data_IF_887396713815
#
_entry.id   IF_887396713815
#
_cell.length_a   1.000
_cell.length_b   1.000
_cell.length_c   1.000
_cell.angle_alpha   90.00
_cell.angle_beta   90.00
_cell.angle_gamma   90.00
#
_symmetry.space_group_name_H-M   'P 1'
#
loop_
_entity.id
_entity.type
_entity.pdbx_description
1 polymer ?
#
# COMPACT_ATOMS: atom_id res chain seq x y z
N UNK A 1 21.21 17.01 54.82
CA UNK A 1 19.85 17.18 54.29
C UNK A 1 20.30 16.53 52.60
N UNK A 2 19.27 15.29 52.58
CA UNK A 2 19.08 15.09 50.89
C UNK A 2 18.29 14.85 50.65
N UNK A 3 17.70 15.63 49.84
CA UNK A 3 16.11 15.06 49.25
C UNK A 3 16.32 14.07 48.01
N UNK A 4 15.67 13.03 48.63
CA UNK A 4 15.16 12.31 47.56
C UNK A 4 14.51 12.47 46.47
N UNK A 5 15.28 12.22 45.12
CA UNK A 5 14.63 13.11 44.24
C UNK A 5 13.52 11.86 43.44
N UNK A 6 12.34 11.70 43.84
CA UNK A 6 11.57 10.79 43.08
C UNK A 6 11.11 11.73 41.76
N UNK A 7 11.83 10.68 40.60
CA UNK A 7 11.12 10.81 39.35
C UNK A 7 9.65 10.35 39.04
N UNK A 8 8.71 11.02 39.31
CA UNK A 8 7.65 10.43 37.92
C UNK A 8 7.51 10.34 37.24
N UNK A 9 7.55 9.14 36.72
CA UNK A 9 7.33 8.75 35.46
C UNK A 9 6.00 8.55 34.96
N UNK A 10 5.45 9.78 34.25
CA UNK A 10 3.94 9.65 33.55
C UNK A 10 4.00 8.71 32.40
N UNK A 11 3.55 7.29 32.68
CA UNK A 11 3.12 6.22 31.68
C UNK A 11 2.28 6.75 31.12
N UNK A 12 2.78 7.50 29.49
CA UNK A 12 1.80 7.73 28.50
C UNK A 12 1.28 6.04 28.14
N UNK A 13 0.11 5.54 28.23
CA UNK A 13 -0.58 4.62 27.67
C UNK A 13 -0.98 4.84 26.08
N UNK A 14 -0.40 5.29 25.53
CA UNK A 14 -0.66 4.87 23.71
C UNK A 14 -1.58 3.97 23.82
N UNK A 15 -2.99 4.28 24.34
CA UNK A 15 -4.07 3.55 23.55
C UNK A 15 -3.79 3.18 21.63
N UNK A 16 -3.37 2.23 21.46
CA UNK A 16 -3.30 1.77 20.03
C UNK A 16 -4.31 1.47 20.17
N UNK A 17 -5.45 2.30 19.02
CA UNK A 17 -7.08 2.26 18.64
C UNK A 17 -6.62 1.13 17.76
N UNK A 18 -7.07 0.08 17.58
CA UNK A 18 -7.24 -0.98 16.73
C UNK A 18 -8.35 -0.43 15.44
N UNK A 19 -7.83 0.48 14.42
CA UNK A 19 -8.64 0.37 13.79
C UNK A 19 -9.39 -0.18 13.11
N UNK A 20 -10.72 -0.84 13.11
CA UNK A 20 -11.17 -2.09 13.17
C UNK A 20 -11.54 -1.54 11.47
N UNK A 21 -10.78 -1.88 10.78
CA UNK A 21 -11.63 -1.97 9.23
C UNK A 21 -12.35 -3.15 8.47
N UNK A 22 -13.40 -2.41 7.83
CA UNK A 22 -14.02 -3.45 7.45
C UNK A 22 -13.61 -4.12 6.45
N UNK A 23 -13.37 -5.52 6.37
CA UNK A 23 -12.77 -6.39 5.03
C UNK A 23 -13.56 -6.09 3.59
N UNK A 24 -12.60 -5.89 2.96
CA UNK A 24 -13.42 -5.45 1.23
C UNK A 24 -13.70 -3.93 1.37
N UNK A 25 -13.08 -3.16 1.55
CA UNK A 25 -13.23 -1.93 1.88
C UNK A 25 -12.32 -1.13 2.12
N UNK A 26 -12.35 -0.29 0.41
CA UNK A 26 -11.19 0.68 0.53
C UNK A 26 -11.54 1.97 1.03
N UNK A 27 -10.65 2.50 1.90
CA UNK A 27 -10.01 3.72 2.23
C UNK A 27 -9.32 4.71 2.01
N UNK A 28 -8.90 5.79 1.55
CA UNK A 28 -8.17 6.82 0.81
C UNK A 28 -7.87 7.57 2.36
N UNK A 29 -6.39 8.21 1.89
CA UNK A 29 -5.38 8.89 2.96
C UNK A 29 -4.81 9.54 2.30
N UNK A 30 -4.42 11.02 2.64
CA UNK A 30 -2.82 11.70 1.78
C UNK A 30 -2.53 12.60 3.22
N UNK A 31 -0.64 11.83 3.71
CA UNK A 31 -0.45 12.75 4.50
C UNK A 31 1.27 12.94 3.97
N UNK A 32 1.67 13.71 4.52
CA UNK A 32 3.36 13.89 4.31
C UNK A 32 4.11 13.59 2.36
N UNK A 33 2.79 14.34 1.80
CA UNK A 33 3.02 13.73 0.68
C UNK A 33 3.18 12.07 -0.02
N UNK A 34 2.12 11.40 0.72
CA UNK A 34 1.93 10.21 -0.09
C UNK A 34 0.36 10.03 0.04
N UNK A 35 -0.13 9.88 -1.01
CA UNK A 35 -1.31 9.05 -1.27
C UNK A 35 -1.63 7.58 -0.80
N UNK A 36 -2.73 7.60 -0.16
CA UNK A 36 -2.80 5.81 0.61
C UNK A 36 -3.96 5.77 -0.04
N UNK A 37 -4.39 4.36 -0.32
CA UNK A 37 -5.21 3.63 -0.53
C UNK A 37 -5.45 2.05 0.16
N UNK A 38 -6.20 1.54 0.99
CA UNK A 38 -5.58 0.88 2.12
C UNK A 38 -6.80 0.01 1.90
N UNK A 39 -7.26 -1.42 1.87
CA UNK A 39 -8.23 -2.42 2.17
C UNK A 39 -7.59 -3.52 2.89
N UNK A 40 -8.68 -4.31 3.35
CA UNK A 40 -8.17 -5.48 4.64
C UNK A 40 -9.04 -6.65 3.45
N UNK A 41 -8.35 -7.38 3.50
CA UNK A 41 -8.99 -8.82 3.37
C UNK A 41 -9.85 -9.81 4.61
N UNK A 42 -10.62 -10.34 4.14
CA UNK A 42 -11.37 -11.21 5.48
C UNK A 42 -10.28 -12.35 6.33
N UNK A 43 -8.90 -12.12 5.43
CA UNK A 43 -7.79 -13.19 6.13
C UNK A 43 -7.12 -12.27 6.89
N UNK A 44 -7.21 -10.97 7.46
CA UNK A 44 -7.17 -9.69 7.89
C UNK A 44 -5.22 -9.41 7.21
N UNK A 45 -5.30 -9.83 6.13
CA UNK A 45 -4.14 -9.07 4.96
C UNK A 45 -4.22 -7.50 4.97
N UNK A 46 -3.73 -6.75 5.07
CA UNK A 46 -4.03 -5.01 4.72
C UNK A 46 -3.38 -5.27 3.86
N UNK A 47 -3.69 -4.87 2.62
CA UNK A 47 -3.12 -4.07 1.44
C UNK A 47 -3.50 -2.47 1.41
N UNK A 48 -2.04 -1.76 0.97
CA UNK A 48 -1.82 -0.26 0.87
C UNK A 48 -0.95 -0.09 -0.34
N UNK A 49 -1.73 0.38 -1.18
CA UNK A 49 -1.15 1.39 -2.73
C UNK A 49 -0.58 2.22 -2.11
N UNK A 50 0.45 3.17 -2.33
CA UNK A 50 1.35 3.93 -1.83
C UNK A 50 1.69 5.01 -3.38
N UNK A 51 0.62 6.01 -2.92
CA UNK A 51 1.38 7.04 -4.26
C UNK A 51 2.24 8.02 -3.74
N UNK A 52 3.47 8.36 -4.02
CA UNK A 52 3.85 9.24 -3.54
C UNK A 52 3.97 10.14 -4.03
N UNK A 53 4.34 11.69 -3.82
CA UNK A 53 4.58 12.93 -4.62
C UNK A 53 6.46 13.64 -4.26
N UNK A 54 6.85 12.43 -3.48
CA UNK A 54 7.98 13.02 -2.79
C UNK A 54 8.94 12.34 -3.79
N UNK A 55 10.29 12.71 -4.75
CA UNK A 55 10.80 12.04 -5.86
C UNK A 55 12.14 11.74 -5.11
N UNK A 56 12.77 10.66 -5.18
CA UNK A 56 14.11 10.22 -4.86
C UNK A 56 15.10 11.00 -5.86
N UNK A 57 16.05 10.99 -5.22
CA UNK A 57 17.36 11.93 -5.94
C UNK A 57 17.88 11.74 -7.55
N UNK A 58 16.95 11.22 -8.34
CA UNK A 58 16.67 11.04 -9.77
C UNK A 58 15.32 11.35 -10.22
N UNK A 59 14.36 12.57 -9.51
CA UNK A 59 13.02 13.19 -9.89
C UNK A 59 11.97 11.84 -9.97
N UNK A 60 12.42 10.28 -9.12
CA UNK A 60 11.61 9.23 -9.51
C UNK A 60 10.56 9.19 -8.67
N UNK A 61 9.18 9.19 -8.47
CA UNK A 61 7.99 8.99 -7.84
C UNK A 61 8.26 7.52 -7.18
N UNK A 62 8.99 7.53 -6.37
CA UNK A 62 8.75 5.79 -6.11
C UNK A 62 7.89 5.05 -5.59
N UNK A 63 6.06 4.99 -6.10
CA UNK A 63 5.05 4.28 -5.99
C UNK A 63 5.38 3.00 -5.34
N UNK A 64 4.91 2.49 -4.30
CA UNK A 64 4.80 1.10 -4.33
C UNK A 64 3.38 0.11 -3.69
N UNK A 65 3.65 -1.08 -3.18
CA UNK A 65 2.45 -1.54 -2.38
C UNK A 65 3.16 -1.87 -0.86
N UNK A 66 2.86 -2.09 0.19
CA UNK A 66 2.85 -2.34 1.56
C UNK A 66 1.75 -3.43 2.18
N UNK A 67 2.19 -4.29 2.21
CA UNK A 67 1.38 -5.63 2.86
C UNK A 67 1.32 -5.29 4.46
N UNK A 68 0.35 -5.57 5.01
CA UNK A 68 0.42 -6.50 6.12
C UNK A 68 -0.14 -7.66 6.69
N UNK A 69 0.32 -8.98 6.95
CA UNK A 69 0.45 -10.32 7.12
C UNK A 69 -0.72 -10.04 8.11
N UNK A 70 -1.80 -11.07 8.38
CA UNK A 70 -2.30 -11.51 9.71
C UNK A 70 -1.77 -11.67 10.85
N UNK A 71 -0.42 -11.94 10.78
CA UNK A 71 0.96 -12.09 11.33
C UNK A 71 1.25 -10.69 12.61
N UNK A 72 0.86 -9.97 11.29
CA UNK A 72 1.31 -8.70 11.83
C UNK A 72 3.10 -8.43 11.37
N UNK A 73 3.86 -9.10 10.25
CA UNK A 73 4.52 -9.14 9.64
C UNK A 73 4.46 -7.88 8.60
N UNK A 74 5.02 -7.28 8.22
CA UNK A 74 5.00 -6.22 6.86
C UNK A 74 5.99 -6.30 6.36
N UNK A 75 5.48 -6.29 4.60
CA UNK A 75 6.35 -6.77 3.41
C UNK A 75 6.36 -5.27 2.19
N UNK A 76 7.21 -4.98 1.97
CA UNK A 76 7.00 -3.46 0.50
C UNK A 76 7.23 -5.02 -0.69
N UNK A 77 6.88 -4.03 -1.64
CA UNK A 77 7.08 -4.41 -2.98
C UNK A 77 8.54 -3.82 -3.14
N UNK A 78 8.93 -2.84 -2.39
CA UNK A 78 10.69 -2.41 -2.76
C UNK A 78 11.50 -3.66 -1.74
N UNK A 79 11.19 -4.90 -0.81
CA UNK A 79 11.85 -5.20 0.27
C UNK A 79 12.77 -6.27 -1.16
N UNK A 80 14.10 -6.28 -0.67
CA UNK A 80 15.23 -7.48 -1.80
C UNK A 80 14.65 -8.31 -1.05
N UNK A 81 14.17 -9.28 -2.52
CA UNK A 81 13.94 -10.65 -2.10
C UNK A 81 12.27 -11.15 -1.85
N UNK A 82 11.69 -9.83 -2.02
CA UNK A 82 10.25 -10.24 -1.88
C UNK A 82 9.67 -9.90 -3.22
N UNK A 83 8.61 -10.59 -3.71
CA UNK A 83 7.93 -10.63 -5.10
C UNK A 83 6.74 -10.63 -4.63
N UNK A 84 6.11 -9.48 -5.18
CA UNK A 84 4.50 -9.15 -4.37
C UNK A 84 4.09 -9.71 -6.00
N UNK A 85 3.13 -9.88 -6.41
CA UNK A 85 2.18 -10.11 -7.47
C UNK A 85 0.85 -9.93 -7.16
N UNK A 86 -0.19 -9.26 -7.89
CA UNK A 86 -1.35 -9.14 -7.55
C UNK A 86 -2.08 -10.14 -8.91
N UNK A 87 -3.19 -10.99 -9.02
CA UNK A 87 -3.79 -11.28 -9.98
C UNK A 87 -5.10 -10.78 -10.33
N UNK A 88 -5.32 -10.49 -11.12
CA UNK A 88 -6.82 -9.47 -11.78
C UNK A 88 -7.47 -10.15 -12.41
N UNK A 89 -8.54 -10.62 -13.19
CA UNK A 89 -8.94 -11.39 -14.07
C UNK A 89 -8.29 -12.28 -15.06
N UNK A 90 -7.82 -13.25 -14.02
CA UNK A 90 -6.94 -14.28 -14.41
C UNK A 90 -5.68 -13.82 -15.30
N UNK A 91 -4.88 -12.52 -15.28
CA UNK A 91 -3.97 -11.57 -15.48
C UNK A 91 -3.26 -11.34 -13.68
N UNK A 92 -1.92 -11.79 -14.64
CA UNK A 92 -0.91 -11.35 -13.20
C UNK A 92 -0.32 -10.18 -13.36
N UNK A 93 0.08 -9.31 -12.77
CA UNK A 93 1.10 -7.87 -12.25
C UNK A 93 1.78 -8.48 -11.12
N UNK A 94 2.70 -8.36 -11.39
CA UNK A 94 4.31 -8.13 -10.84
C UNK A 94 4.46 -6.90 -10.42
N UNK A 95 4.25 -6.75 -9.17
CA UNK A 95 4.91 -5.30 -9.00
C UNK A 95 6.59 -4.94 -8.76
N UNK A 96 7.36 -3.90 -9.73
CA UNK A 96 8.68 -3.87 -9.50
C UNK A 96 8.85 -3.34 -8.44
N UNK A 97 10.12 -3.62 -8.17
CA UNK A 97 10.72 -3.02 -6.80
C UNK A 97 11.43 -1.79 -6.63
N UNK A 98 11.29 -1.21 -7.88
CA UNK A 98 11.62 0.47 -8.23
C UNK A 98 11.36 0.72 -9.24
N UNK A 99 10.93 2.04 -9.42
CA UNK A 99 10.30 2.89 -10.55
C UNK A 99 11.86 3.47 -11.42
N UNK A 100 11.50 4.40 -12.53
CA UNK A 100 12.40 4.91 -13.28
C UNK A 100 13.18 4.34 -14.51
N UNK A 101 12.67 3.44 -14.66
CA UNK A 101 13.06 2.47 -15.92
C UNK A 101 11.75 1.88 -16.52
N UNK A 102 12.27 1.71 -17.78
CA UNK A 102 10.94 1.57 -19.23
C UNK A 102 9.98 0.59 -18.57
N UNK A 103 10.78 -1.07 -18.07
CA UNK A 103 9.56 -1.87 -18.34
C UNK A 103 8.96 -2.32 -16.81
N UNK A 104 9.61 -1.50 -15.62
CA UNK A 104 8.99 -1.11 -14.39
C UNK A 104 7.97 -0.38 -14.55
N UNK A 105 8.28 0.76 -15.10
CA UNK A 105 7.09 1.72 -15.01
C UNK A 105 5.90 1.12 -16.00
N UNK A 106 6.30 0.89 -17.19
CA UNK A 106 4.85 -0.35 -17.64
C UNK A 106 4.30 -0.85 -17.26
N UNK A 107 5.23 -1.84 -16.26
CA UNK A 107 4.63 -2.94 -15.22
C UNK A 107 3.52 -2.06 -14.31
N UNK A 108 3.92 -0.99 -14.09
CA UNK A 108 3.57 -0.41 -12.90
C UNK A 108 1.65 0.09 -13.47
N UNK A 109 2.10 1.07 -14.66
CA UNK A 109 1.04 1.57 -15.00
C UNK A 109 0.34 0.69 -15.37
N UNK A 110 0.20 -0.48 -15.71
CA UNK A 110 -0.58 -1.47 -16.19
C UNK A 110 -1.18 -1.71 -15.21
N UNK A 111 -0.88 -2.36 -14.04
CA UNK A 111 -1.23 -2.77 -12.75
C UNK A 111 -2.52 -1.71 -12.09
N UNK A 112 -1.62 -0.04 -12.09
CA UNK A 112 -2.97 0.60 -11.77
C UNK A 112 -4.10 0.57 -12.71
N UNK A 113 -4.01 0.50 -13.61
CA UNK A 113 -5.11 0.85 -14.66
C UNK A 113 -6.22 -0.50 -14.60
N UNK A 114 -5.35 -2.02 -14.28
CA UNK A 114 -6.29 -2.83 -14.19
C UNK A 114 -6.77 -2.72 -12.32
N UNK A 115 -6.16 -2.54 -11.85
CA UNK A 115 -6.97 -2.29 -9.92
C UNK A 115 -7.42 -1.10 -9.94
N UNK A 116 -7.82 -0.28 -10.46
CA UNK A 116 -9.11 0.52 -10.41
C UNK A 116 -10.66 -0.02 -11.17
N UNK A 117 -9.95 -1.33 -12.01
CA UNK A 117 -11.41 -1.74 -12.40
C UNK A 117 -11.82 -3.09 -11.64
N UNK A 118 -10.51 -3.30 -10.89
CA UNK A 118 -10.52 -5.15 -10.35
C UNK A 118 -12.05 -5.66 -9.96
N UNK A 119 -12.97 -6.19 -10.02
CA UNK A 119 -14.17 -6.72 -9.00
C UNK A 119 -13.27 -7.70 -7.86
N UNK A 120 -12.24 -8.18 -8.21
CA UNK A 120 -11.24 -9.12 -7.38
C UNK A 120 -10.36 -8.98 -7.35
N UNK A 121 -9.27 -9.05 -6.61
CA UNK A 121 -7.83 -9.29 -6.80
C UNK A 121 -7.58 -10.25 -5.57
N UNK A 122 -6.40 -11.05 -6.30
CA UNK A 122 -5.91 -11.94 -5.21
C UNK A 122 -4.26 -11.14 -4.96
N UNK A 123 -3.21 -11.86 -3.71
CA UNK A 123 -2.41 -11.59 -3.64
C UNK A 123 -1.01 -12.57 -3.26
N UNK A 124 -0.57 -12.72 -3.55
CA UNK A 124 0.59 -13.33 -4.12
C UNK A 124 2.16 -12.68 -3.27
N UNK A 125 2.67 -13.40 -2.47
CA UNK A 125 4.08 -13.27 -2.17
C UNK A 125 4.73 -14.38 -2.08
N UNK A 126 6.03 -14.21 -2.66
CA UNK A 126 7.02 -15.09 -3.10
C UNK A 126 6.16 -16.31 -3.91
N UNK A 127 5.36 -16.56 -4.81
CA UNK A 127 4.02 -17.62 -5.41
C UNK A 127 3.03 -18.06 -4.60
N UNK A 128 3.55 -17.41 -3.05
CA UNK A 128 2.33 -17.99 -2.01
C UNK A 128 0.78 -17.25 -2.02
N UNK A 129 -0.30 -17.55 -2.17
CA UNK A 129 -1.20 -16.91 -2.23
C UNK A 129 -1.20 -16.48 -0.36
N UNK A 130 -1.46 -15.20 -0.33
CA UNK A 130 -1.94 -14.72 0.97
C UNK A 130 -3.03 -13.95 1.23
N UNK A 131 -3.75 -13.51 0.34
CA UNK A 131 -5.04 -12.90 0.62
C UNK A 131 -6.06 -12.81 -0.70
N UNK A 132 -7.53 -12.65 -0.72
CA UNK A 132 -8.19 -12.57 -1.53
C UNK A 132 -9.11 -11.44 -1.01
N UNK A 133 -9.04 -10.35 -2.07
CA UNK A 133 -10.33 -9.31 -1.96
C UNK A 133 -11.15 -9.43 -2.91
N UNK A 134 -12.25 -8.35 -2.52
CA UNK A 134 -13.89 -8.56 -3.35
C UNK A 134 -14.31 -6.99 -2.68
N UNK A 135 -13.88 -6.05 -3.24
CA UNK A 135 -14.57 -4.41 -2.52
C UNK A 135 -15.75 -4.51 -3.83
N UNK A 136 -16.47 -3.62 -2.81
CA UNK A 136 -17.88 -3.34 -3.58
C UNK A 136 -17.46 -2.22 -4.83
N UNK A 137 -18.35 -2.68 -5.86
CA UNK A 137 -17.74 -1.51 -6.91
C UNK A 137 -17.94 -0.29 -6.55
N UNK A 138 -18.84 0.35 -5.85
CA UNK A 138 -19.53 1.56 -5.77
C UNK A 138 -18.30 2.40 -4.61
N UNK A 139 -17.89 1.32 -3.51
CA UNK A 139 -16.67 1.98 -2.94
C UNK A 139 -15.18 1.92 -3.51
N UNK A 140 -14.91 0.73 -4.63
CA UNK A 140 -13.95 1.19 -5.35
C UNK A 140 -13.67 2.23 -5.98
N UNK A 141 -14.89 2.73 -6.68
CA UNK A 141 -15.19 3.81 -7.73
C UNK A 141 -15.14 5.23 -6.63
N UNK A 142 -15.37 4.96 -5.71
CA UNK A 142 -14.92 6.49 -4.59
C UNK A 142 -13.76 6.31 -4.41
N UNK A 143 -13.28 5.36 -3.72
CA UNK A 143 -11.95 5.30 -3.37
C UNK A 143 -10.58 5.69 -4.20
N UNK A 144 -10.98 4.71 -5.74
CA UNK A 144 -9.97 4.41 -6.43
C UNK A 144 -10.44 5.44 -8.30
N UNK A 145 -11.26 7.00 -8.39
CA UNK A 145 -11.53 7.19 -9.51
C UNK A 145 -10.86 7.59 -9.80
N UNK A 146 -9.64 8.49 -8.86
CA UNK A 146 -8.95 9.06 -9.88
C UNK A 146 -7.57 8.55 -8.61
N UNK A 147 -6.76 8.06 -9.39
CA UNK A 147 -5.09 7.24 -9.58
C UNK A 147 -4.03 7.84 -10.34
N UNK A 148 -4.36 9.37 -10.89
CA UNK A 148 -3.45 9.91 -11.68
C UNK A 148 -2.07 10.17 -11.14
N UNK A 149 -1.93 10.30 -9.68
CA UNK A 149 -0.62 10.57 -9.16
C UNK A 149 -0.06 9.74 -8.65
N UNK A 150 -0.50 8.51 -8.89
CA UNK A 150 -0.27 6.81 -8.87
C UNK A 150 0.63 6.82 -10.52
N UNK A 151 0.31 7.36 -11.39
CA UNK A 151 0.61 7.09 -13.09
C UNK A 151 1.69 8.02 -13.14
N UNK A 152 1.97 8.83 -12.47
CA UNK A 152 2.96 9.53 -13.29
C UNK A 152 4.67 9.14 -12.40
N UNK A 153 5.20 9.17 -12.68
CA UNK A 153 6.65 8.35 -12.26
C UNK A 153 7.67 9.66 -12.12
N UNK A 154 7.97 10.50 -13.52
CA UNK A 154 9.30 11.18 -13.17
C UNK A 154 8.06 12.59 -12.06
N UNK A 155 8.99 13.11 -10.98
CA UNK A 155 8.09 14.99 -10.89
C UNK A 155 8.33 15.87 -11.95
N UNK A 156 9.08 16.11 -12.59
CA UNK A 156 8.93 16.87 -13.75
C UNK A 156 7.69 16.59 -14.90
N UNK A 157 6.91 15.45 -15.06
CA UNK A 157 5.59 15.19 -15.53
C UNK A 157 4.82 15.88 -14.77
N UNK A 158 4.78 16.44 -13.60
CA UNK A 158 3.57 16.83 -12.90
C UNK A 158 2.90 17.91 -12.92
#
# INVERSE_FOLDING_TARGET
MRLSHCILTAAILTSASTAHALPNMWTSGFGQGVAEYIITSPEKVVFNLNCTTNPDAQNILQHGVDLTLPDGTSVSSHDNGTEITVVMDNSQYPLPSFLGWRNGDNAWVSFINALAQAATFDIYVNDKKVGTFSPGLKNTQKELSDLSECRTIDATDS
#
